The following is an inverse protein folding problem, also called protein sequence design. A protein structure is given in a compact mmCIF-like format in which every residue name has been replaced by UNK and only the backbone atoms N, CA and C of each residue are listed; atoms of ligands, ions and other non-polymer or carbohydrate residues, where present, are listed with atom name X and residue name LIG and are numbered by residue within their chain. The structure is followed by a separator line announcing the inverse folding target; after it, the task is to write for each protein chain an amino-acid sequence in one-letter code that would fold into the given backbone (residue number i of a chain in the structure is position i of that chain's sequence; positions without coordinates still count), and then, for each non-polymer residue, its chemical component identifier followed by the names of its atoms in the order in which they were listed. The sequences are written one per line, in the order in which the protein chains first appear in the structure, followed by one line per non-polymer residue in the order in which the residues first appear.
data_IF_655783631793
#
_entry.id   IF_655783631793
#
_cell.length_a   1.000
_cell.length_b   1.000
_cell.length_c   1.000
_cell.angle_alpha   90.00
_cell.angle_beta   90.00
_cell.angle_gamma   90.00
#
_symmetry.space_group_name_H-M   'P 1'
#
loop_
_entity.id
_entity.type
_entity.pdbx_description
1 polymer ?
#
# COMPACT_ATOMS: atom_id res chain seq x y z
N UNK A 1 -10.87 5.38 -2.84
CA UNK A 1 -9.52 4.97 -3.25
C UNK A 1 -8.59 6.44 -3.07
N UNK A 2 -7.52 6.81 -3.06
CA UNK A 2 -6.89 8.25 -3.21
C UNK A 2 -5.78 8.28 -3.67
N UNK A 3 -5.15 9.69 -3.65
CA UNK A 3 -4.01 9.85 -4.23
C UNK A 3 -3.53 10.67 -2.95
N UNK A 4 -1.55 10.89 -3.11
CA UNK A 4 -0.98 12.14 -1.83
C UNK A 4 -0.09 12.11 -3.09
N UNK A 5 0.55 13.80 -2.45
CA UNK A 5 1.86 14.29 -3.16
C UNK A 5 3.24 13.24 -2.48
N UNK A 6 3.44 12.14 -2.33
CA UNK A 6 4.07 11.30 -1.34
C UNK A 6 4.99 10.38 -2.33
N UNK A 7 6.43 10.09 -1.93
CA UNK A 7 6.59 8.88 -1.80
C UNK A 7 6.03 8.04 -0.67
N UNK A 8 5.53 6.74 -1.12
CA UNK A 8 5.54 5.83 0.38
C UNK A 8 6.46 4.62 -0.10
N UNK A 9 6.61 4.68 1.23
CA UNK A 9 8.00 3.19 1.96
C UNK A 9 6.23 2.44 2.61
N UNK A 10 5.86 1.14 2.22
CA UNK A 10 5.07 0.64 2.64
C UNK A 10 5.06 -0.56 3.06
N UNK A 11 5.04 -1.47 4.27
CA UNK A 11 5.73 -2.79 4.57
C UNK A 11 4.73 -2.99 5.05
N UNK A 12 4.07 -4.45 4.68
CA UNK A 12 3.01 -5.47 5.19
C UNK A 12 3.75 -6.44 6.78
N UNK A 13 3.45 -5.90 7.86
CA UNK A 13 4.50 -6.35 8.62
C UNK A 13 4.20 -7.94 9.47
N UNK A 14 2.38 -8.07 9.03
CA UNK A 14 1.69 -9.20 9.42
C UNK A 14 0.20 -8.96 9.23
N UNK A 15 0.10 -10.13 9.03
CA UNK A 15 -0.83 -10.80 8.03
C UNK A 15 -1.25 -10.70 6.00
N UNK A 16 -2.69 -10.24 5.84
CA UNK A 16 -2.79 -10.32 4.13
C UNK A 16 -3.24 -9.01 3.93
N UNK A 17 -2.37 -8.12 2.86
CA UNK A 17 -3.38 -7.48 2.43
C UNK A 17 -3.41 -7.10 0.77
N UNK A 18 -4.78 -6.98 0.09
CA UNK A 18 -4.01 -6.60 -0.83
C UNK A 18 -4.51 -4.88 -1.36
N UNK A 19 -3.43 -4.28 -2.24
CA UNK A 19 -3.75 -3.04 -2.73
C UNK A 19 -4.57 -3.30 -4.01
N UNK A 20 -5.09 -2.31 -3.82
CA UNK A 20 -5.86 -1.47 -5.04
C UNK A 20 -5.27 -0.68 -6.08
N UNK A 21 -5.21 -0.77 -7.14
CA UNK A 21 -4.69 0.56 -8.16
C UNK A 21 -5.81 0.39 -9.08
N UNK A 22 -5.94 1.79 -10.27
CA UNK A 22 -6.15 1.93 -10.98
C UNK A 22 -7.12 0.63 -11.88
N UNK A 23 -6.02 -0.36 -12.29
CA UNK A 23 -6.22 -1.31 -13.66
C UNK A 23 -5.93 -2.61 -12.98
N UNK A 24 -5.03 -2.82 -11.53
CA UNK A 24 -4.52 -3.69 -10.90
C UNK A 24 -4.74 -3.95 -9.13
N UNK A 25 -5.05 -5.51 -9.21
CA UNK A 25 -4.72 -5.67 -7.77
C UNK A 25 -3.60 -6.31 -7.53
N UNK A 26 -2.96 -6.25 -5.89
CA UNK A 26 -1.56 -7.31 -6.03
C UNK A 26 -2.05 -7.79 -4.48
N UNK A 27 -1.63 -9.05 -4.26
CA UNK A 27 -1.82 -9.21 -2.97
C UNK A 27 -0.27 -9.51 -2.13
N UNK A 28 -0.16 -9.38 -1.29
CA UNK A 28 0.91 -8.59 -0.48
C UNK A 28 1.34 -10.16 0.66
N UNK A 29 2.11 -10.45 0.93
CA UNK A 29 2.87 -11.03 1.93
C UNK A 29 3.32 -10.36 3.29
N UNK A 30 3.78 -11.02 4.48
CA UNK A 30 4.90 -10.20 5.34
C UNK A 30 5.63 -10.44 4.81
N UNK A 31 6.65 -9.02 5.38
CA UNK A 31 7.42 -8.60 4.41
C UNK A 31 7.78 -7.29 3.20
N UNK A 32 6.88 -7.83 2.31
CA UNK A 32 6.73 -7.60 1.11
C UNK A 32 6.62 -5.71 1.37
N UNK A 33 7.46 -5.35 0.39
CA UNK A 33 7.57 -3.56 0.19
C UNK A 33 7.02 -2.99 -0.95
N UNK A 34 5.44 -2.35 -1.00
CA UNK A 34 5.35 -1.13 -1.91
C UNK A 34 5.95 0.42 -1.72
N UNK A 35 6.98 0.41 -3.01
CA UNK A 35 6.98 1.85 -3.35
C UNK A 35 6.05 2.51 -4.17
N UNK A 36 5.35 3.11 -2.97
CA UNK A 36 4.47 3.82 -3.50
C UNK A 36 4.76 4.84 -3.97
N UNK A 37 4.86 5.48 -5.19
CA UNK A 37 4.73 6.91 -6.51
C UNK A 37 3.97 7.96 -6.70
N UNK A 38 3.13 8.07 -5.17
CA UNK A 38 1.70 9.15 -5.76
C UNK A 38 0.48 8.72 -6.70
N UNK A 39 0.64 6.85 -7.05
CA UNK A 39 -0.66 6.79 -7.32
C UNK A 39 -1.63 6.04 -6.74
N UNK A 40 -3.10 6.43 -7.71
CA UNK A 40 -4.31 6.12 -7.23
C UNK A 40 -4.06 4.84 -6.30
N UNK A 41 -4.62 4.78 -4.75
CA UNK A 41 -4.62 3.19 -4.74
C UNK A 41 -5.91 3.35 -3.26
N UNK A 42 -5.78 1.68 -3.32
CA UNK A 42 -6.76 1.39 -1.81
C UNK A 42 -5.97 0.34 -1.10
N UNK A 43 -6.40 -0.38 -0.16
CA UNK A 43 -6.06 -1.51 0.44
C UNK A 43 -7.01 -1.89 1.12
N UNK A 44 -7.30 -3.43 0.96
CA UNK A 44 -8.34 -4.05 0.96
C UNK A 44 -8.05 -5.57 2.38
N UNK A 45 -8.06 -5.83 3.18
CA UNK A 45 -8.12 -7.17 3.58
C UNK A 45 -9.30 -8.12 3.60
N UNK A 46 -8.82 -8.96 2.70
CA UNK A 46 -10.00 -9.72 2.66
C UNK A 46 -10.06 -11.28 3.63
N UNK A 47 -8.75 -10.86 4.72
CA UNK A 47 -8.69 -12.06 5.34
C UNK A 47 -9.64 -11.73 6.86
N UNK A 48 -9.62 -12.71 7.79
CA UNK A 48 -9.63 -13.08 8.50
C UNK A 48 -8.88 -12.29 9.96
N UNK A 49 -7.99 -11.61 10.03
CA UNK A 49 -7.16 -11.22 10.37
C UNK A 49 -6.70 -9.73 10.45
N UNK A 50 -6.28 -8.76 11.15
CA UNK A 50 -5.76 -7.47 10.96
C UNK A 50 -4.57 -7.62 10.02
N UNK A 51 -4.46 -7.02 9.25
CA UNK A 51 -3.04 -6.45 8.38
C UNK A 51 -2.40 -5.79 9.07
N UNK A 52 -1.15 -5.40 8.89
CA UNK A 52 -0.64 -4.40 9.87
C UNK A 52 0.59 -4.30 8.94
N UNK A 53 0.55 -2.43 8.88
CA UNK A 53 1.60 -1.76 7.75
C UNK A 53 2.16 -1.06 8.74
N UNK A 54 3.39 -0.78 7.93
CA UNK A 54 4.61 0.26 8.63
C UNK A 54 4.43 1.18 7.12
N UNK A 55 4.15 2.05 7.87
CA UNK A 55 4.54 3.45 6.30
C UNK A 55 4.96 4.25 6.20
N UNK A 56 5.72 5.07 5.67
CA UNK A 56 6.99 5.94 5.91
C UNK A 56 6.44 6.53 4.79
N UNK A 57 5.89 7.79 4.44
CA UNK A 57 4.95 8.97 3.83
C UNK A 57 6.54 10.18 4.02
N UNK A 58 6.70 10.45 2.70
CA UNK A 58 7.87 11.30 2.19
C UNK A 58 7.02 12.22 1.23
N UNK A 59 7.27 13.59 1.66
CA UNK A 59 6.55 14.88 0.85
C UNK A 59 7.48 14.63 -0.96
N UNK A 60 6.91 14.41 -1.88
CA UNK A 60 7.29 14.40 -3.62
C UNK A 60 6.13 14.99 -4.11
N UNK A 61 6.90 15.76 -5.16
CA UNK A 61 6.70 16.29 -6.45
C UNK A 61 5.68 15.20 -7.19
N UNK A 62 4.40 15.58 -7.65
CA UNK A 62 3.92 14.56 -8.73
C UNK A 62 4.74 14.24 -9.72
N UNK A 63 4.35 13.13 -10.20
CA UNK A 63 5.09 12.28 -11.79
C UNK A 63 4.36 13.02 -13.08
#
# INVERSE_FOLDING_TARGET
MHTTKTVDYIILLQGEVTLLLDEEEVELKPFDVVIQRGTNHAWINKGSTPALLAAILIDAEPL
#
